data_IF_672580557310
#
_entry.id   IF_672580557310
#
_cell.length_a   1.000
_cell.length_b   1.000
_cell.length_c   1.000
_cell.angle_alpha   90.00
_cell.angle_beta   90.00
_cell.angle_gamma   90.00
#
_symmetry.space_group_name_H-M   'P 1'
#
loop_
_entity.id
_entity.type
_entity.pdbx_description
1 polymer ?
#
# COMPACT_ATOMS: atom_id res chain seq x y z
N UNK A 1 16.62 1.60 3.89
CA UNK A 1 16.31 0.51 3.74
C UNK A 1 15.35 0.25 3.96
N UNK A 2 14.38 -0.73 3.31
CA UNK A 2 13.02 -1.14 3.47
C UNK A 2 13.21 -2.81 3.81
N UNK A 3 12.96 -3.57 4.28
CA UNK A 3 12.06 -5.49 4.57
C UNK A 3 10.86 -5.19 4.40
N UNK A 4 10.93 -6.63 3.54
CA UNK A 4 9.42 -6.64 2.94
C UNK A 4 9.21 -5.75 1.31
N UNK A 5 9.17 -7.02 0.77
CA UNK A 5 9.03 -6.28 -1.02
C UNK A 5 7.00 -6.96 -0.76
N UNK A 6 6.19 -6.34 0.13
CA UNK A 6 4.85 -6.08 0.01
C UNK A 6 4.20 -5.09 -0.34
N UNK A 7 2.64 -4.68 -0.34
CA UNK A 7 2.43 -3.73 -0.84
C UNK A 7 2.79 -2.39 0.24
N UNK A 8 2.69 -2.61 1.21
CA UNK A 8 3.27 -1.50 2.02
C UNK A 8 4.82 -0.86 2.10
N UNK A 9 5.61 -2.36 1.39
CA UNK A 9 6.94 -1.94 1.09
C UNK A 9 7.27 -1.57 0.37
N UNK A 10 6.92 -1.85 -0.95
CA UNK A 10 7.26 -0.98 -2.23
C UNK A 10 6.16 0.20 -2.11
N UNK A 11 5.10 0.46 -1.72
CA UNK A 11 4.84 2.01 -1.81
C UNK A 11 5.44 3.04 -1.05
N UNK A 12 6.11 2.68 -0.13
CA UNK A 12 7.30 3.43 0.76
C UNK A 12 8.25 3.26 0.21
N UNK A 13 9.01 2.28 -0.78
CA UNK A 13 10.02 2.60 -1.38
C UNK A 13 9.92 3.28 -2.87
N UNK A 14 8.51 3.57 -3.77
CA UNK A 14 8.76 4.40 -4.32
C UNK A 14 8.66 6.03 -3.92
N UNK A 15 7.78 6.37 -2.75
CA UNK A 15 7.61 7.49 -2.18
C UNK A 15 8.57 8.01 -1.74
N UNK A 16 9.39 7.38 -1.06
CA UNK A 16 11.11 7.62 -0.52
C UNK A 16 11.94 7.65 -2.06
N UNK A 17 12.02 7.08 -2.76
CA UNK A 17 12.73 7.29 -4.02
C UNK A 17 12.36 8.42 -4.73
N UNK A 18 10.42 8.83 -4.95
CA UNK A 18 10.33 10.32 -5.64
C UNK A 18 10.89 11.64 -4.67
N UNK A 19 11.20 11.41 -3.88
CA UNK A 19 12.17 12.35 -3.08
C UNK A 19 13.23 12.37 -2.84
N UNK A 20 14.04 11.61 -3.89
CA UNK A 20 15.64 11.51 -4.63
C UNK A 20 16.02 10.77 -3.53
N UNK A 21 15.61 9.61 -2.56
CA UNK A 21 16.19 9.16 -1.88
C UNK A 21 17.24 8.05 -2.72
N UNK A 22 18.05 7.09 -1.96
CA UNK A 22 18.85 6.20 -2.04
C UNK A 22 18.09 4.85 -1.72
N UNK A 23 17.34 3.85 -2.18
CA UNK A 23 16.56 3.13 -1.26
C UNK A 23 16.87 1.63 -1.82
N UNK A 24 17.27 0.81 -0.82
CA UNK A 24 16.97 -0.88 -1.26
C UNK A 24 16.02 -1.55 -0.64
N UNK A 25 15.21 -2.12 -0.96
CA UNK A 25 14.22 -3.21 -0.63
C UNK A 25 14.75 -4.56 -0.72
N UNK A 26 14.61 -5.41 1.02
CA UNK A 26 15.07 -6.62 0.86
C UNK A 26 13.36 -7.72 1.00
N UNK A 27 13.70 -8.43 -0.15
CA UNK A 27 12.58 -9.66 0.16
C UNK A 27 13.04 -10.82 0.56
N UNK A 28 12.24 -11.78 1.15
CA UNK A 28 12.47 -13.34 1.48
C UNK A 28 12.24 -14.01 0.51
N UNK A 29 11.17 -13.91 -0.25
CA UNK A 29 10.40 -14.58 -1.32
C UNK A 29 11.39 -14.11 -2.29
N UNK A 30 11.40 -15.13 -3.27
CA UNK A 30 12.05 -15.20 -4.37
C UNK A 30 11.06 -14.07 -5.71
N UNK A 31 10.21 -13.61 -4.65
CA UNK A 31 9.66 -12.30 -6.06
C UNK A 31 8.68 -11.65 -5.34
N UNK A 32 8.52 -10.30 -5.14
CA UNK A 32 7.84 -9.13 -4.59
C UNK A 32 6.52 -9.07 -4.68
N UNK A 33 5.44 -8.62 -4.02
CA UNK A 33 3.90 -8.71 -4.16
C UNK A 33 3.72 -9.92 -4.35
N UNK A 34 3.84 -11.02 -3.60
CA UNK A 34 3.25 -12.44 -3.97
C UNK A 34 1.48 -11.94 -2.95
N UNK A 35 1.84 -11.77 -2.70
CA UNK A 35 0.23 -11.70 -1.30
C UNK A 35 -0.36 -10.77 -1.98
N UNK A 36 -0.10 -9.29 -2.99
CA UNK A 36 -0.80 -8.96 -3.64
C UNK A 36 -0.86 -9.79 -5.10
N UNK A 37 -0.41 -10.34 -5.71
CA UNK A 37 -0.57 -11.46 -6.82
C UNK A 37 -2.24 -12.20 -6.48
N UNK A 38 -1.86 -12.98 -5.36
CA UNK A 38 -3.29 -13.75 -4.93
C UNK A 38 -4.36 -13.25 -4.32
N UNK A 39 -4.20 -11.97 -3.97
CA UNK A 39 -5.50 -11.20 -3.21
C UNK A 39 -6.60 -10.88 -3.94
N UNK A 40 -8.05 -10.79 -3.56
CA UNK A 40 -9.19 -10.97 -3.94
C UNK A 40 -9.58 -12.02 -5.41
N UNK A 41 -8.79 -12.82 -4.74
CA UNK A 41 -9.13 -14.28 -6.09
C UNK A 41 -8.18 -13.65 -7.42
N UNK A 42 -7.19 -13.27 -7.00
CA UNK A 42 -6.18 -13.29 -8.36
C UNK A 42 -6.47 -11.23 -9.20
N UNK A 43 -7.45 -10.69 -8.16
CA UNK A 43 -7.55 -9.57 -8.83
C UNK A 43 -7.70 -9.00 -8.37
N UNK A 44 -6.91 -8.91 -7.26
CA UNK A 44 -6.31 -7.81 -6.18
C UNK A 44 -7.60 -6.50 -5.94
N UNK A 45 -8.17 -7.00 -4.92
CA UNK A 45 -9.19 -6.31 -3.85
C UNK A 45 -8.53 -5.01 -3.00
N UNK A 46 -8.16 -3.43 -3.92
CA UNK A 46 -6.73 -3.09 -3.86
C UNK A 46 -7.31 -1.79 -2.88
N UNK A 47 -8.60 -1.40 -2.48
CA UNK A 47 -8.93 -0.52 -1.62
C UNK A 47 -10.21 -0.80 -1.02
N UNK A 48 -11.10 0.23 -0.70
CA UNK A 48 -12.40 0.19 -0.40
C UNK A 48 -12.75 1.93 -0.34
N UNK A 49 -13.95 1.94 -1.10
CA UNK A 49 -14.49 3.39 -0.94
C UNK A 49 -15.10 3.94 0.44
N UNK A 50 -15.35 2.92 1.23
CA UNK A 50 -15.50 3.30 2.63
C UNK A 50 -15.04 3.35 3.50
N UNK A 51 -13.33 3.23 3.01
CA UNK A 51 -12.37 3.09 4.28
C UNK A 51 -12.17 4.18 5.26
N UNK A 52 -12.35 3.87 6.52
CA UNK A 52 -12.47 4.56 7.67
C UNK A 52 -11.90 3.58 8.50
N UNK A 53 -11.53 4.92 9.87
CA UNK A 53 -10.39 4.50 11.11
C UNK A 53 -11.55 3.03 12.02
N UNK A 54 -12.79 3.08 12.25
CA UNK A 54 -13.44 2.28 12.34
C UNK A 54 -13.81 1.17 11.63
N UNK A 55 -13.10 0.53 10.46
CA UNK A 55 -12.74 -0.77 10.11
C UNK A 55 -11.69 -1.67 10.10
N UNK A 56 -10.78 -0.73 11.47
CA UNK A 56 -9.69 -1.71 11.77
C UNK A 56 -9.98 -1.97 13.16
N UNK A 57 -9.40 -3.15 13.42
CA UNK A 57 -9.41 -3.28 14.92
C UNK A 57 -8.03 -2.56 15.58
N UNK A 58 -7.64 -2.24 16.56
CA UNK A 58 -6.47 -2.11 17.34
C UNK A 58 -6.78 -1.57 18.48
N UNK A 59 -5.55 -1.95 19.41
CA UNK A 59 -5.56 -1.26 21.30
C UNK A 59 -5.41 0.10 21.05
N UNK A 60 -5.51 0.73 19.92
CA UNK A 60 -5.46 2.02 20.03
C UNK A 60 -6.42 2.16 18.97
N UNK A 61 -7.57 3.05 18.82
CA UNK A 61 -8.97 3.37 18.11
C UNK A 61 -8.16 4.20 16.97
N UNK A 62 -7.17 5.11 17.42
CA UNK A 62 -6.81 6.15 17.45
C UNK A 62 -5.77 6.38 16.18
N UNK A 63 -4.69 5.19 16.16
CA UNK A 63 -3.77 5.02 15.42
C UNK A 63 -3.47 5.08 14.31
N UNK A 64 -4.72 4.81 13.24
CA UNK A 64 -4.27 4.63 11.77
C UNK A 64 -4.81 6.25 11.30
N UNK A 65 -5.84 7.01 12.16
CA UNK A 65 -6.40 8.28 11.82
C UNK A 65 -5.66 8.87 11.04
N UNK A 66 -4.85 9.14 11.43
CA UNK A 66 -3.72 10.27 10.70
C UNK A 66 -2.76 9.43 9.41
N UNK A 67 -2.82 8.61 9.32
CA UNK A 67 -2.22 7.91 7.68
C UNK A 67 -3.54 8.04 7.31
N UNK A 68 -4.68 7.42 7.41
CA UNK A 68 -5.59 7.05 6.44
C UNK A 68 -6.20 8.99 5.77
N UNK A 69 -6.17 9.75 6.74
CA UNK A 69 -6.42 11.10 6.39
C UNK A 69 -5.43 11.74 5.39
N UNK A 70 -4.00 11.14 5.26
CA UNK A 70 -3.32 11.92 4.60
C UNK A 70 -2.67 11.29 3.12
N UNK A 71 -3.38 9.82 3.03
CA UNK A 71 -3.54 9.08 1.81
C UNK A 71 -4.63 7.99 1.71
N UNK A 72 -5.65 9.11 1.26
CA UNK A 72 -7.02 8.20 0.92
C UNK A 72 -7.44 6.86 0.14
N UNK A 73 -8.19 6.27 0.06
CA UNK A 73 -8.98 5.87 -1.15
C UNK A 73 -8.80 6.27 -2.58
N UNK A 74 -9.34 7.23 -2.37
CA UNK A 74 -9.33 8.62 -3.95
C UNK A 74 -7.67 8.87 -4.45
N UNK A 75 -6.88 8.84 -3.63
CA UNK A 75 -5.34 9.06 -3.87
C UNK A 75 -4.68 7.29 -4.35
N UNK A 76 -5.68 6.70 -4.08
CA UNK A 76 -4.54 5.34 -4.65
C UNK A 76 -5.00 5.14 -6.35
N UNK A 77 -6.98 5.25 -6.50
CA UNK A 77 -8.02 4.81 -7.29
C UNK A 77 -6.88 5.79 -8.09
N UNK A 78 -6.57 7.49 -8.10
CA UNK A 78 -5.96 7.96 -9.57
C UNK A 78 -4.86 7.34 -9.42
N UNK A 79 -3.79 6.89 -8.62
CA UNK A 79 -2.74 6.42 -8.99
C UNK A 79 -2.68 5.35 -9.80
N UNK A 80 -3.62 4.48 -9.43
CA UNK A 80 -4.10 2.69 -10.55
C UNK A 80 -4.31 3.77 -11.89
N UNK A 81 -5.72 4.79 -11.89
CA UNK A 81 -6.29 5.30 -13.33
C UNK A 81 -4.82 6.02 -14.38
N UNK A 82 -4.04 6.16 -13.48
CA UNK A 82 -2.42 7.31 -13.91
C UNK A 82 -1.57 6.11 -14.75
N UNK A 83 -1.52 4.82 -14.15
CA UNK A 83 -1.00 3.83 -14.49
C UNK A 83 -1.80 3.13 -15.70
N UNK A 84 -2.92 3.48 -15.76
CA UNK A 84 -3.78 2.87 -16.68
C UNK A 84 -3.91 1.14 -16.39
N UNK A 85 -4.30 1.35 -15.32
CA UNK A 85 -5.17 -0.36 -14.93
C UNK A 85 -6.51 -0.32 -14.76
N UNK A 86 -6.98 -1.30 -15.66
CA UNK A 86 -8.47 -1.35 -15.90
C UNK A 86 -8.88 -1.35 -14.58
#
# INVERSE_FOLDING_TARGET
MIVGGGAAGLMCAITAGKRGRRVAVLERADRVGKKILISGGGRCNFTNLHCSPDNFLSANPHFAKSALSRYTPADFIELVEKYRIP
#
